data_IF_248101926843
#
_entry.id   IF_248101926843
#
_cell.length_a   1.000
_cell.length_b   1.000
_cell.length_c   1.000
_cell.angle_alpha   90.00
_cell.angle_beta   90.00
_cell.angle_gamma   90.00
#
_symmetry.space_group_name_H-M   'P 1'
#
loop_
_entity.id
_entity.type
_entity.pdbx_description
1 polymer ?
#
# COMPACT_ATOMS: atom_id res chain seq x y z
N UNK A 1 89.48 13.33 15.61
CA UNK A 1 89.74 13.73 14.26
C UNK A 1 89.85 12.80 13.26
N UNK A 2 88.93 13.02 12.64
CA UNK A 2 88.95 13.20 10.71
C UNK A 2 89.51 12.64 9.71
N UNK A 3 89.22 12.22 8.82
CA UNK A 3 89.69 11.68 7.39
C UNK A 3 88.77 10.62 6.23
N UNK A 4 88.46 11.41 5.55
CA UNK A 4 87.15 11.28 4.43
C UNK A 4 87.48 10.74 3.50
N UNK A 5 86.66 9.76 2.88
CA UNK A 5 86.40 9.21 1.55
C UNK A 5 87.80 9.25 0.65
N UNK A 6 87.57 7.59 -0.40
CA UNK A 6 86.30 7.34 -1.39
C UNK A 6 87.04 6.39 -2.22
N UNK A 7 86.24 5.09 -2.82
CA UNK A 7 86.02 5.26 -3.70
C UNK A 7 84.97 3.79 -4.22
N UNK A 8 83.80 4.25 -4.99
CA UNK A 8 83.28 2.97 -5.77
C UNK A 8 82.71 1.80 -5.20
N UNK A 9 81.46 2.31 -5.77
CA UNK A 9 80.41 1.76 -7.11
C UNK A 9 79.09 1.94 -7.02
N UNK A 10 78.35 2.69 -7.15
CA UNK A 10 77.47 2.59 -8.75
C UNK A 10 76.49 1.68 -9.11
N UNK A 11 75.62 1.91 -8.13
CA UNK A 11 73.94 1.13 -8.92
C UNK A 11 72.96 2.14 -8.53
N UNK A 12 72.69 3.29 -9.93
CA UNK A 12 71.09 4.09 -9.35
C UNK A 12 70.24 3.76 -10.26
N UNK A 13 69.29 2.90 -10.42
CA UNK A 13 69.07 2.65 -11.54
C UNK A 13 67.71 3.88 -11.91
N UNK A 14 67.74 4.53 -12.59
CA UNK A 14 66.91 5.32 -12.61
C UNK A 14 65.59 4.61 -13.81
N UNK A 15 64.59 4.54 -13.22
CA UNK A 15 63.73 4.27 -13.55
C UNK A 15 62.74 5.31 -13.84
N UNK A 16 62.45 5.43 -14.96
CA UNK A 16 61.76 6.74 -16.10
C UNK A 16 60.47 6.46 -15.75
N UNK A 17 59.66 6.99 -14.69
CA UNK A 17 58.07 6.86 -14.93
C UNK A 17 57.75 7.94 -16.10
N UNK A 18 56.71 7.10 -17.08
CA UNK A 18 56.43 7.71 -17.88
C UNK A 18 54.63 7.80 -17.59
N UNK A 19 54.68 8.73 -17.05
CA UNK A 19 53.14 8.89 -16.38
C UNK A 19 52.29 8.71 -18.02
N UNK A 20 51.31 7.97 -18.10
CA UNK A 20 50.57 8.38 -19.16
C UNK A 20 49.10 8.72 -18.60
N UNK A 21 49.17 10.34 -18.82
CA UNK A 21 47.69 10.34 -17.78
C UNK A 21 46.34 9.99 -18.60
N UNK A 22 45.82 9.28 -18.40
CA UNK A 22 44.41 8.65 -18.90
C UNK A 22 43.86 10.18 -18.20
N UNK A 23 43.11 10.91 -19.20
CA UNK A 23 41.90 11.74 -19.08
C UNK A 23 40.78 11.06 -18.70
N UNK A 24 40.27 10.87 -18.18
CA UNK A 24 38.72 10.28 -17.10
C UNK A 24 37.83 11.68 -17.93
N UNK A 25 37.34 11.43 -18.66
CA UNK A 25 36.23 11.72 -18.74
C UNK A 25 35.52 11.61 -18.07
N UNK A 26 34.36 12.52 -16.99
CA UNK A 26 33.36 12.25 -16.05
C UNK A 26 31.94 11.83 -16.79
N UNK A 27 31.10 10.60 -16.87
CA UNK A 27 30.04 10.25 -17.61
C UNK A 27 29.16 11.80 -17.24
N UNK A 28 28.64 13.00 -17.49
CA UNK A 28 27.77 13.64 -17.45
C UNK A 28 26.48 13.38 -16.74
N UNK A 29 26.14 13.55 -15.94
CA UNK A 29 24.99 13.20 -15.02
C UNK A 29 23.96 13.54 -15.88
N UNK A 30 22.10 12.60 -16.51
CA UNK A 30 21.35 13.18 -16.83
C UNK A 30 20.92 14.58 -16.20
N UNK A 31 20.20 15.09 -16.49
CA UNK A 31 19.64 16.44 -16.27
C UNK A 31 18.69 15.69 -16.22
N UNK A 32 17.44 16.01 -15.14
CA UNK A 32 16.08 15.66 -14.88
C UNK A 32 15.40 16.44 -15.86
N UNK A 33 14.49 16.14 -17.06
CA UNK A 33 14.01 17.07 -17.86
C UNK A 33 12.83 17.65 -16.88
N UNK A 34 12.69 19.36 -17.06
CA UNK A 34 12.09 20.27 -16.56
C UNK A 34 11.02 19.46 -16.95
N UNK A 35 9.64 19.45 -16.51
CA UNK A 35 7.83 19.51 -16.30
C UNK A 35 7.38 20.47 -17.15
N UNK A 36 8.10 21.46 -17.91
CA UNK A 36 7.85 22.24 -18.91
C UNK A 36 7.68 22.31 -20.49
N UNK A 37 8.28 21.12 -20.41
CA UNK A 37 8.37 20.77 -22.59
C UNK A 37 7.45 19.91 -22.57
N UNK A 38 6.93 19.18 -21.50
CA UNK A 38 5.65 18.23 -21.48
C UNK A 38 4.03 18.71 -22.37
N UNK A 39 4.10 20.31 -22.16
CA UNK A 39 3.07 21.03 -22.64
C UNK A 39 2.41 21.95 -24.14
N UNK A 40 3.55 21.74 -25.00
CA UNK A 40 3.32 22.30 -25.85
C UNK A 40 3.43 21.58 -27.14
N UNK A 41 2.88 20.60 -27.43
CA UNK A 41 2.66 19.36 -28.72
C UNK A 41 1.09 19.16 -28.97
N UNK A 42 0.17 19.30 -28.27
CA UNK A 42 -1.39 19.05 -28.83
C UNK A 42 -2.31 20.07 -28.48
N UNK A 43 -2.29 21.23 -29.84
CA UNK A 43 -3.59 21.57 -29.95
C UNK A 43 -3.59 21.91 -31.19
N UNK A 44 -4.12 21.26 -31.82
CA UNK A 44 -5.07 21.73 -33.18
C UNK A 44 -5.96 20.43 -33.40
N UNK A 45 -7.21 21.09 -32.78
CA UNK A 45 -8.63 21.34 -33.89
C UNK A 45 -8.58 20.03 -34.75
N UNK A 46 -9.67 19.11 -34.61
CA UNK A 46 -10.63 18.32 -35.46
C UNK A 46 -12.19 18.32 -35.32
N UNK A 47 -13.39 19.23 -35.66
CA UNK A 47 -14.63 17.94 -35.68
C UNK A 47 -15.01 18.45 -37.00
N UNK A 48 -15.91 18.23 -37.93
CA UNK A 48 -17.20 17.59 -37.33
C UNK A 48 -18.02 15.86 -37.91
N UNK A 49 -18.96 15.47 -37.28
CA UNK A 49 -20.32 14.77 -37.29
C UNK A 49 -19.78 13.67 -38.07
N UNK A 50 -20.64 12.40 -37.77
CA UNK A 50 -22.42 11.72 -37.99
C UNK A 50 -22.26 10.68 -37.27
N UNK A 51 -23.56 11.09 -36.68
CA UNK A 51 -23.95 10.00 -35.33
C UNK A 51 -24.77 9.25 -36.26
N UNK A 52 -25.60 7.84 -35.45
CA UNK A 52 -26.47 7.76 -34.28
C UNK A 52 -25.98 6.25 -33.90
N UNK A 53 -26.16 5.68 -32.71
CA UNK A 53 -26.97 4.75 -32.37
C UNK A 53 -25.82 3.72 -31.79
N UNK A 54 -25.53 3.43 -30.29
CA UNK A 54 -25.77 2.61 -29.75
C UNK A 54 -25.83 2.42 -28.16
N UNK A 55 -27.20 2.18 -27.17
CA UNK A 55 -27.03 1.95 -26.19
C UNK A 55 -27.06 3.05 -24.98
N UNK A 56 -28.22 3.64 -24.50
CA UNK A 56 -28.31 4.52 -23.32
C UNK A 56 -27.69 3.61 -22.43
N UNK A 57 -26.34 3.95 -21.29
CA UNK A 57 -26.14 3.04 -20.20
C UNK A 57 -27.49 3.10 -19.21
N UNK A 58 -27.77 1.97 -19.30
CA UNK A 58 -28.51 2.03 -18.55
C UNK A 58 -28.45 1.83 -16.65
N UNK A 59 -29.42 2.59 -16.06
CA UNK A 59 -29.08 3.02 -14.60
C UNK A 59 -28.59 2.46 -13.84
N UNK A 60 -27.52 2.04 -13.54
CA UNK A 60 -26.49 1.18 -12.81
C UNK A 60 -27.11 1.93 -11.74
N UNK A 61 -28.47 0.78 -10.94
CA UNK A 61 -28.81 1.26 -9.84
C UNK A 61 -28.08 1.10 -8.79
N UNK A 62 -26.97 1.70 -8.58
CA UNK A 62 -26.42 2.17 -7.10
C UNK A 62 -27.61 1.29 -5.96
N UNK A 63 -26.58 0.29 -5.58
CA UNK A 63 -27.07 -0.45 -4.65
C UNK A 63 -27.51 0.61 -3.36
N UNK A 64 -28.61 0.77 -3.68
CA UNK A 64 -29.37 1.90 -2.25
C UNK A 64 -28.86 1.47 -1.26
N UNK A 65 -28.20 2.10 -0.18
CA UNK A 65 -27.52 1.75 1.31
C UNK A 65 -28.72 1.45 2.04
N UNK A 66 -28.99 0.10 1.57
CA UNK A 66 -29.20 -0.47 2.82
C UNK A 66 -28.79 -0.93 4.26
N UNK A 67 -29.76 -0.91 4.83
CA UNK A 67 -29.15 -0.83 6.35
C UNK A 67 -28.36 -1.78 6.47
N UNK A 68 -26.80 -1.96 6.66
CA UNK A 68 -26.03 -3.25 7.11
C UNK A 68 -26.12 -3.73 8.28
N UNK A 69 -26.96 -4.50 8.75
CA UNK A 69 -27.43 -4.94 10.22
C UNK A 69 -26.48 -5.91 10.37
N UNK A 70 -25.54 -5.63 11.18
CA UNK A 70 -24.73 -6.71 12.32
C UNK A 70 -25.74 -7.91 12.48
N UNK A 71 -25.45 -9.19 12.41
CA UNK A 71 -26.32 -10.10 12.64
C UNK A 71 -25.48 -11.06 13.33
N UNK A 72 -24.26 -11.18 13.47
CA UNK A 72 -23.12 -12.38 13.89
C UNK A 72 -21.65 -11.50 14.06
N UNK A 73 -21.36 -11.33 15.33
CA UNK A 73 -19.61 -11.02 15.91
C UNK A 73 -18.95 -11.91 16.03
N UNK A 74 -18.24 -12.63 15.81
CA UNK A 74 -17.21 -13.74 16.13
C UNK A 74 -17.00 -13.40 17.60
N UNK A 75 -17.14 -14.65 18.51
CA UNK A 75 -16.90 -15.11 19.49
C UNK A 75 -15.44 -14.72 20.05
N UNK A 76 -14.88 -13.46 20.24
CA UNK A 76 -13.33 -13.09 20.44
C UNK A 76 -13.60 -12.27 21.95
N UNK A 77 -12.76 -13.15 22.83
CA UNK A 77 -12.77 -13.12 24.47
C UNK A 77 -11.43 -11.97 24.97
N UNK A 78 -11.25 -10.76 24.70
CA UNK A 78 -10.74 -9.79 25.10
C UNK A 78 -10.19 -9.08 23.88
N UNK A 79 -8.91 -8.60 24.07
CA UNK A 79 -8.12 -7.59 22.87
C UNK A 79 -7.45 -8.86 22.36
N UNK A 80 -7.51 -8.70 20.68
CA UNK A 80 -6.71 -9.17 20.25
C UNK A 80 -5.38 -8.70 20.01
N UNK A 81 -4.53 -9.67 20.19
CA UNK A 81 -3.10 -9.07 20.02
C UNK A 81 -2.26 -9.38 19.17
N UNK A 82 -0.88 -8.90 19.27
CA UNK A 82 -0.28 -8.47 17.80
C UNK A 82 -0.15 -9.65 17.04
N UNK A 83 0.15 -9.72 15.70
CA UNK A 83 0.10 -11.02 14.96
C UNK A 83 -1.08 -12.05 15.11
N UNK A 84 -1.96 -11.86 16.40
CA UNK A 84 -3.37 -12.75 16.43
C UNK A 84 -4.74 -12.04 15.34
N UNK A 85 -5.20 -12.95 14.90
CA UNK A 85 -6.44 -13.15 13.76
C UNK A 85 -7.29 -14.43 14.39
N UNK A 86 -8.43 -14.11 13.34
CA UNK A 86 -9.93 -14.81 13.71
C UNK A 86 -10.00 -15.04 12.27
N UNK A 87 -10.59 -16.02 11.75
CA UNK A 87 -11.69 -16.25 10.64
C UNK A 87 -12.68 -17.84 10.83
N UNK A 88 -14.03 -17.32 10.72
CA UNK A 88 -14.85 -18.22 10.32
C UNK A 88 -15.85 -17.99 9.42
N UNK A 89 -16.05 -18.31 8.67
CA UNK A 89 -16.62 -18.24 7.20
C UNK A 89 -18.14 -19.11 7.32
N UNK A 90 -17.84 -20.23 8.30
CA UNK A 90 -18.88 -21.70 7.82
C UNK A 90 -20.49 -20.87 8.46
N UNK A 91 -21.11 -21.69 7.71
CA UNK A 91 -22.52 -21.17 7.32
C UNK A 91 -22.76 -19.86 7.63
N UNK A 92 -22.00 -18.86 6.85
CA UNK A 92 -22.53 -17.43 6.16
C UNK A 92 -22.99 -17.32 5.00
N UNK A 93 -24.08 -16.44 4.66
CA UNK A 93 -24.82 -16.82 3.60
C UNK A 93 -23.93 -15.97 2.95
N UNK A 94 -23.63 -16.05 1.47
CA UNK A 94 -23.36 -14.66 0.65
C UNK A 94 -23.88 -13.37 0.80
N UNK A 95 -23.30 -13.04 0.56
CA UNK A 95 -23.83 -11.03 0.71
C UNK A 95 -22.86 -10.08 0.57
N UNK A 96 -23.28 -8.99 1.04
CA UNK A 96 -22.24 -7.60 0.75
C UNK A 96 -21.00 -8.01 1.51
N UNK A 97 -19.55 -7.51 1.26
CA UNK A 97 -18.49 -7.58 2.00
C UNK A 97 -18.62 -6.29 2.63
N UNK A 98 -18.30 -5.86 3.65
CA UNK A 98 -17.80 -4.78 4.44
C UNK A 98 -16.87 -4.91 5.03
N UNK A 99 -15.84 -3.98 5.17
CA UNK A 99 -15.02 -3.91 6.31
C UNK A 99 -14.41 -2.50 7.27
N UNK A 100 -14.16 -2.97 8.14
CA UNK A 100 -14.18 -1.91 9.24
C UNK A 100 -12.45 -1.93 9.76
N UNK A 101 -12.04 -0.97 9.87
CA UNK A 101 -10.72 -0.48 10.64
C UNK A 101 -10.66 0.65 11.90
N UNK A 102 -10.71 0.03 12.72
CA UNK A 102 -10.91 0.76 14.33
C UNK A 102 -9.18 1.24 14.42
N UNK A 103 -8.81 2.52 14.26
CA UNK A 103 -7.62 2.96 14.69
C UNK A 103 -7.12 3.17 16.41
N UNK A 104 -8.56 3.18 16.85
CA UNK A 104 -7.99 3.08 18.86
C UNK A 104 -8.00 1.69 19.06
N UNK A 105 -8.88 0.65 18.98
CA UNK A 105 -8.77 -0.67 18.83
C UNK A 105 -7.24 -1.16 18.03
N UNK A 106 -6.94 -0.50 17.03
CA UNK A 106 -5.94 -1.29 15.89
C UNK A 106 -6.22 -2.96 15.28
N UNK A 107 -7.84 -2.90 15.33
CA UNK A 107 -8.63 -3.68 14.52
C UNK A 107 -9.00 -3.77 13.50
N UNK A 108 -8.86 -4.61 12.41
CA UNK A 108 -10.03 -4.73 11.18
C UNK A 108 -11.15 -6.10 11.33
N UNK A 109 -11.91 -5.67 10.97
CA UNK A 109 -13.23 -6.55 11.16
C UNK A 109 -13.46 -6.66 9.81
N UNK A 110 -14.33 -7.95 9.02
CA UNK A 110 -14.62 -8.27 7.96
C UNK A 110 -16.09 -8.88 8.45
N UNK A 111 -17.09 -7.93 7.15
CA UNK A 111 -18.18 -8.63 7.67
C UNK A 111 -19.10 -8.81 6.39
N UNK A 112 -19.46 -10.42 6.37
CA UNK A 112 -20.33 -10.72 4.75
C UNK A 112 -21.96 -10.60 5.03
N UNK A 113 -22.32 -10.24 4.60
CA UNK A 113 -24.30 -10.48 4.43
C UNK A 113 -24.42 -9.83 5.93
N UNK A 114 -23.68 -9.05 7.07
CA UNK A 114 -23.83 -8.67 8.21
C UNK A 114 -23.55 -10.08 9.57
N UNK A 115 -22.76 -10.65 8.96
CA UNK A 115 -22.07 -11.80 9.43
C UNK A 115 -20.22 -11.72 9.41
N UNK A 116 -19.98 -11.03 10.72
CA UNK A 116 -17.95 -11.38 11.22
C UNK A 116 -17.64 -12.36 10.87
N UNK A 117 -16.67 -12.36 9.59
CA UNK A 117 -16.27 -13.79 9.20
C UNK A 117 -14.81 -13.84 9.41
N UNK A 118 -14.36 -12.31 9.91
CA UNK A 118 -12.80 -12.51 10.69
C UNK A 118 -12.62 -11.21 11.37
N UNK A 119 -11.25 -10.98 11.97
CA UNK A 119 -10.90 -9.90 12.71
C UNK A 119 -9.41 -10.22 12.31
N UNK A 120 -8.79 -9.19 13.33
CA UNK A 120 -7.25 -9.14 13.28
C UNK A 120 -6.63 -7.85 13.66
N UNK A 121 -5.79 -8.18 14.47
CA UNK A 121 -5.12 -7.09 14.79
C UNK A 121 -3.68 -6.20 13.62
N UNK A 122 -4.07 -4.95 13.35
CA UNK A 122 -3.77 -4.26 12.60
C UNK A 122 -2.06 -3.62 12.39
N UNK A 123 -1.47 -3.09 12.05
CA UNK A 123 -0.24 -2.04 11.84
C UNK A 123 -0.54 -0.57 11.17
N UNK A 124 -0.56 0.38 11.41
CA UNK A 124 -1.11 1.67 11.09
C UNK A 124 -0.44 2.43 10.76
N UNK A 125 -0.74 3.54 10.39
CA UNK A 125 0.34 4.94 10.31
C UNK A 125 0.62 5.26 11.41
N UNK A 126 1.93 5.93 11.41
CA UNK A 126 2.24 6.66 12.56
C UNK A 126 1.74 8.64 13.00
N UNK A 127 2.08 8.60 13.60
CA UNK A 127 1.59 10.37 13.41
C UNK A 127 1.73 11.39 12.58
N UNK A 128 3.12 10.95 11.62
CA UNK A 128 3.35 11.95 10.99
C UNK A 128 2.90 11.52 9.40
N UNK A 129 2.70 10.46 9.42
CA UNK A 129 1.96 9.54 8.35
C UNK A 129 0.85 8.72 8.42
N UNK A 130 -0.19 9.34 9.64
CA UNK A 130 -1.73 8.76 9.93
C UNK A 130 -2.15 8.06 8.99
N UNK A 131 -3.23 6.65 9.23
CA UNK A 131 -4.03 5.90 8.07
C UNK A 131 -5.46 6.92 8.00
N UNK A 132 -6.21 7.19 7.12
CA UNK A 132 -6.93 8.40 6.90
C UNK A 132 -8.22 7.68 7.05
N UNK A 133 -9.30 8.55 8.19
CA UNK A 133 -10.67 8.32 8.82
C UNK A 133 -11.39 8.48 7.23
N UNK A 134 -12.27 7.64 6.74
CA UNK A 134 -13.41 7.70 6.12
C UNK A 134 -13.78 6.89 5.56
N UNK A 135 -14.74 6.63 4.63
CA UNK A 135 -14.71 5.26 3.73
C UNK A 135 -14.22 5.48 2.22
N UNK A 136 -13.74 3.92 2.19
CA UNK A 136 -12.82 4.28 0.85
C UNK A 136 -13.51 2.76 0.09
N UNK A 137 -13.28 2.69 -1.33
CA UNK A 137 -13.69 1.93 -2.16
C UNK A 137 -12.06 1.09 -2.52
N UNK A 138 -12.23 0.02 -2.43
CA UNK A 138 -11.12 -1.22 -3.20
C UNK A 138 -11.03 -0.56 -4.79
N UNK A 139 -9.92 0.31 -4.90
CA UNK A 139 -9.56 0.25 -6.24
C UNK A 139 -8.72 -0.61 -7.04
N UNK A 140 -8.33 -1.23 -6.28
CA UNK A 140 -6.82 -2.25 -7.11
C UNK A 140 -7.03 -3.46 -6.20
N UNK A 141 -6.39 -4.23 -6.61
CA UNK A 141 -6.06 -5.72 -6.39
C UNK A 141 -5.18 -6.48 -6.81
N UNK A 142 -3.84 -6.52 -6.44
CA UNK A 142 -2.62 -7.48 -6.85
C UNK A 142 -1.85 -7.97 -5.71
N UNK A 143 -1.75 -9.29 -6.50
CA UNK A 143 -1.27 -10.12 -5.10
C UNK A 143 -0.06 -10.11 -4.74
N UNK A 144 1.31 -9.46 -5.71
CA UNK A 144 2.51 -9.86 -5.13
C UNK A 144 2.77 -8.32 -5.87
N UNK A 145 2.18 -7.64 -5.08
CA UNK A 145 2.45 -6.16 -4.91
C UNK A 145 4.20 -5.85 -4.62
N UNK A 146 4.65 -4.70 -4.74
CA UNK A 146 6.05 -4.44 -4.77
C UNK A 146 5.74 -3.02 -4.91
N UNK A 147 6.06 -1.97 -3.64
CA UNK A 147 5.57 -0.93 -3.50
C UNK A 147 7.21 -0.24 -4.24
N UNK A 148 6.60 0.93 -5.27
CA UNK A 148 7.34 1.65 -6.02
C UNK A 148 7.61 2.48 -4.81
N UNK A 149 7.05 3.22 -4.37
CA UNK A 149 7.20 4.60 -3.40
C UNK A 149 7.65 4.15 -1.75
N UNK A 150 7.78 2.75 -1.33
CA UNK A 150 8.44 2.31 -0.23
C UNK A 150 9.40 1.78 -0.75
N UNK A 151 9.96 2.05 -1.68
CA UNK A 151 11.84 1.57 -1.77
C UNK A 151 11.37 0.17 -2.24
N UNK A 152 10.85 -0.03 -2.89
CA UNK A 152 10.69 -1.96 -2.97
C UNK A 152 10.36 -3.09 -2.28
N UNK A 153 9.37 -2.50 -0.96
CA UNK A 153 8.92 -3.31 -0.12
C UNK A 153 7.69 -4.13 -0.31
N UNK A 154 7.87 -5.57 -0.24
CA UNK A 154 6.45 -6.46 -0.74
C UNK A 154 5.62 -6.19 -0.10
N UNK A 155 3.78 -5.62 -0.44
CA UNK A 155 3.13 -5.63 0.08
C UNK A 155 2.02 -7.03 -0.61
N UNK A 156 1.82 -8.38 0.05
CA UNK A 156 1.33 -9.63 -0.76
C UNK A 156 0.23 -9.12 -0.28
N UNK A 157 -0.80 -9.79 -0.88
CA UNK A 157 -2.47 -9.32 -1.20
C UNK A 157 -3.05 -7.73 -1.49
N UNK A 158 -1.93 -6.92 -1.68
CA UNK A 158 -2.26 -5.54 -1.58
C UNK A 158 -3.67 -5.12 -2.14
N UNK A 159 -4.83 -4.34 -1.54
CA UNK A 159 -5.53 -3.95 -1.98
C UNK A 159 -5.54 -2.58 -1.58
N UNK A 160 -6.07 -1.30 -3.34
CA UNK A 160 -5.60 0.03 -2.61
C UNK A 160 -7.26 0.54 -2.72
N UNK A 161 -6.38 1.29 -1.73
CA UNK A 161 -8.25 2.63 -0.89
C UNK A 161 -8.13 3.88 -1.44
N UNK A 162 -6.87 4.36 -1.67
CA UNK A 162 -6.50 5.86 -2.29
C UNK A 162 -5.82 6.12 -3.36
N UNK A 163 -5.91 7.17 -4.25
CA UNK A 163 -4.98 7.23 -5.30
C UNK A 163 -3.48 7.49 -5.12
N UNK A 164 -3.41 8.28 -3.73
CA UNK A 164 -2.33 8.40 -3.45
C UNK A 164 -1.32 7.67 -2.12
N UNK A 165 -1.81 6.41 -2.46
CA UNK A 165 -1.23 4.97 -2.08
C UNK A 165 -1.81 4.16 -1.24
N UNK A 166 -2.21 4.84 -0.28
CA UNK A 166 -3.10 4.10 1.19
C UNK A 166 -3.57 2.57 0.35
N UNK A 167 -3.19 1.33 1.26
CA UNK A 167 -3.56 0.11 0.84
C UNK A 167 -3.86 -0.33 2.02
N UNK A 168 -4.75 -2.27 2.31
CA UNK A 168 -4.76 -2.93 2.86
C UNK A 168 -4.06 -3.75 2.30
N UNK A 169 -2.97 -4.71 3.15
CA UNK A 169 -1.54 -5.61 2.55
C UNK A 169 -1.70 -6.37 4.08
N UNK A 170 -0.78 -7.71 3.30
CA UNK A 170 0.35 -8.70 4.47
C UNK A 170 1.09 -7.90 4.81
N UNK A 171 1.56 -8.10 6.27
CA UNK A 171 2.79 -7.48 6.72
C UNK A 171 3.31 -8.80 8.24
N UNK A 172 3.96 -8.38 8.64
CA UNK A 172 4.52 -8.17 10.20
C UNK A 172 4.21 -7.82 10.80
N UNK A 173 2.35 -7.95 11.59
CA UNK A 173 2.65 -7.63 12.72
C UNK A 173 3.08 -7.44 13.65
N UNK A 174 3.82 -7.05 14.57
CA UNK A 174 4.64 -6.83 15.76
C UNK A 174 4.58 -5.56 16.65
N UNK A 175 4.86 -5.64 17.91
CA UNK A 175 5.13 -4.54 18.52
C UNK A 175 6.44 -3.61 18.25
N UNK A 176 6.45 -2.30 18.12
CA UNK A 176 7.64 -1.72 17.58
C UNK A 176 7.13 -1.20 16.36
N UNK A 177 6.68 -1.95 15.11
CA UNK A 177 6.15 -1.89 14.22
C UNK A 177 5.02 -0.55 14.07
N UNK A 178 4.88 -0.01 12.62
CA UNK A 178 3.82 0.89 12.45
C UNK A 178 4.42 0.96 10.39
N UNK A 179 3.15 1.70 9.67
CA UNK A 179 2.80 1.68 8.67
C UNK A 179 3.11 2.91 8.28
N UNK A 180 3.74 3.59 7.20
CA UNK A 180 3.24 4.56 6.65
C UNK A 180 2.18 5.43 6.33
N UNK A 181 0.88 4.91 6.70
CA UNK A 181 -0.61 4.94 6.53
C UNK A 181 -1.78 3.85 6.12
N UNK A 182 -0.54 3.04 5.32
CA UNK A 182 -1.28 1.55 4.90
C UNK A 182 -1.84 0.92 6.22
N UNK A 183 -2.61 -0.30 6.14
CA UNK A 183 -3.32 -1.22 6.74
C UNK A 183 -2.84 -2.44 6.84
N UNK A 184 -1.56 -3.02 7.57
CA UNK A 184 -1.11 -3.61 7.57
C UNK A 184 -1.53 -5.45 8.58
N UNK A 185 -1.95 -6.21 7.85
CA UNK A 185 -2.25 -7.38 8.60
C UNK A 185 -1.42 -8.58 8.58
N UNK A 186 -1.86 -9.58 9.16
CA UNK A 186 -1.10 -11.04 8.67
C UNK A 186 -0.86 -11.41 7.73
N UNK A 187 -0.14 -12.21 6.92
CA UNK A 187 -0.46 -12.79 5.67
C UNK A 187 -1.31 -13.31 5.72
N UNK A 188 -1.69 -14.58 6.21
CA UNK A 188 -2.63 -15.57 6.29
C UNK A 188 -4.03 -15.08 6.15
N UNK A 189 -4.41 -14.17 6.71
CA UNK A 189 -5.29 -13.02 6.71
C UNK A 189 -5.76 -12.20 5.59
N UNK A 190 -4.60 -11.24 5.29
CA UNK A 190 -4.10 -10.36 4.16
C UNK A 190 -4.80 -11.53 2.69
N UNK A 191 -4.39 -12.54 2.72
CA UNK A 191 -4.83 -13.48 1.75
C UNK A 191 -6.31 -14.05 1.52
N UNK A 192 -7.08 -14.60 3.02
CA UNK A 192 -8.34 -14.82 3.22
C UNK A 192 -9.23 -13.62 2.81
N UNK A 193 -8.69 -12.24 2.90
CA UNK A 193 -9.71 -11.18 3.16
C UNK A 193 -9.25 -10.93 1.16
N UNK A 194 -8.56 -10.92 0.82
CA UNK A 194 -8.27 -10.93 -0.87
C UNK A 194 -9.03 -12.36 -1.86
N UNK A 195 -9.22 -12.99 -0.85
CA UNK A 195 -9.89 -13.79 -1.72
C UNK A 195 -11.43 -13.52 -1.65
N UNK A 196 -11.67 -12.88 -0.77
CA UNK A 196 -13.76 -12.68 -0.36
C UNK A 196 -13.79 -11.35 -0.81
N UNK A 197 -12.89 -10.29 -1.51
CA UNK A 197 -13.02 -9.06 -1.56
C UNK A 197 -13.38 -9.04 -3.05
N UNK A 198 -13.80 -7.74 -3.54
CA UNK A 198 -14.02 -7.25 -4.68
C UNK A 198 -14.12 -5.79 -5.15
N UNK A 199 -13.76 -5.39 -5.96
CA UNK A 199 -13.66 -3.69 -6.79
C UNK A 199 -14.77 -2.84 -6.07
N UNK A 200 -14.53 -2.16 -5.30
CA UNK A 200 -15.52 -1.51 -5.40
C UNK A 200 -16.33 -1.52 -3.59
N UNK A 201 -15.86 -2.82 -3.22
CA UNK A 201 -16.46 -2.80 -2.06
C UNK A 201 -15.62 -1.85 -0.65
N UNK A 202 -16.06 -1.69 0.06
CA UNK A 202 -15.92 -0.46 0.88
C UNK A 202 -15.27 -1.22 2.07
N UNK A 203 -14.47 -0.14 2.44
CA UNK A 203 -13.30 0.06 3.91
C UNK A 203 -13.68 1.22 4.98
N UNK A 204 -14.58 0.75 5.51
CA UNK A 204 -14.86 2.25 6.69
C UNK A 204 -13.64 2.27 7.87
N UNK A 205 -13.05 3.32 7.75
CA UNK A 205 -11.83 3.28 8.20
C UNK A 205 -12.52 4.37 9.64
N UNK A 206 -12.54 3.96 11.25
CA UNK A 206 -13.37 5.15 11.53
C UNK A 206 -12.44 4.81 13.60
N UNK A 207 -12.45 5.37 14.10
CA UNK A 207 -11.67 5.59 15.48
C UNK A 207 -12.63 5.78 17.04
N UNK A 208 -12.53 4.98 17.33
CA UNK A 208 -13.06 4.38 18.96
C UNK A 208 -14.67 3.70 18.50
N UNK A 209 -14.96 3.82 16.74
CA UNK A 209 -16.91 3.17 17.01
C UNK A 209 -16.18 1.31 16.81
N UNK A 210 -16.52 1.21 18.08
CA UNK A 210 -16.74 -0.34 18.14
C UNK A 210 -18.35 -0.43 17.50
N UNK A 211 -18.42 -1.88 16.82
CA UNK A 211 -19.74 -2.49 16.51
C UNK A 211 -20.04 -3.46 16.86
N UNK A 212 -21.40 -3.56 17.62
CA UNK A 212 -22.14 -4.52 18.40
C UNK A 212 -23.38 -4.83 17.42
N UNK A 213 -23.90 -6.33 18.02
CA UNK A 213 -25.12 -6.76 16.90
C UNK A 213 -26.13 -5.75 17.06
N UNK A 214 -26.56 -5.51 15.43
CA UNK A 214 -28.14 -5.08 15.05
C UNK A 214 -27.39 -3.57 15.18
N UNK A 215 -26.11 -2.88 14.74
CA UNK A 215 -25.74 -1.86 14.60
C UNK A 215 -25.83 -1.57 12.87
N UNK A 216 -25.78 -0.30 12.60
CA UNK A 216 -25.75 -0.35 11.09
C UNK A 216 -24.28 0.04 10.58
N UNK A 217 -23.68 -0.45 10.09
CA UNK A 217 -22.42 -0.19 9.72
C UNK A 217 -22.49 1.09 8.97
N UNK A 218 -23.43 1.33 7.77
CA UNK A 218 -23.78 2.12 6.95
C UNK A 218 -24.15 3.84 7.16
N UNK A 219 -24.77 3.59 8.10
CA UNK A 219 -25.52 4.45 8.81
C UNK A 219 -25.23 5.56 9.90
N UNK A 220 -24.85 6.77 9.78
CA UNK A 220 -24.59 7.69 10.81
C UNK A 220 -23.98 8.59 10.02
#
# INVERSE_FOLDING_TARGET
>A
MNGRIFLASGFLALAAIVGVLVMAASPSRPEPASLAEARVAAAKTSTPAVAPTAAAPAPSTAAKDEPFVIKRILPIDGPIKYGEWHWNDKDVPKGPIVITVDLDARVLSVFQGGYEVGATAVLLGTEDKPTPLGVFPITQKDRDHVSNIYTGAPMPYMQRLTDDGITLHGSKVELGYASHGCVGMPEAFAAKLFAVTHLGDKVYVTRGKQVGLGDNLIGG
#
